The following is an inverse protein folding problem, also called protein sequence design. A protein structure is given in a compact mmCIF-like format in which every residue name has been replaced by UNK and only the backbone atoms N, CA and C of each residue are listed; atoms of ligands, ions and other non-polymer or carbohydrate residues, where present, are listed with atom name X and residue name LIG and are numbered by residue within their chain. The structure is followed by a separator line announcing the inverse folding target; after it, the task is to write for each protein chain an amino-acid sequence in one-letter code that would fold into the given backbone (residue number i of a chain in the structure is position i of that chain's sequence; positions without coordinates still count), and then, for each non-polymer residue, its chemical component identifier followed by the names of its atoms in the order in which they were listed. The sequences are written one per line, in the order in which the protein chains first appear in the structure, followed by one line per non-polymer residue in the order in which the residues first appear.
data_IF_123602718700
#
_entry.id   IF_123602718700
#
_cell.length_a   1.000
_cell.length_b   1.000
_cell.length_c   1.000
_cell.angle_alpha   90.00
_cell.angle_beta   90.00
_cell.angle_gamma   90.00
#
_symmetry.space_group_name_H-M   'P 1'
#
loop_
_entity.id
_entity.type
_entity.pdbx_description
1 polymer ?
#
# COMPACT_ATOMS: atom_id res chain seq x y z
N UNK A 1 -7.02 6.69 -4.80
CA UNK A 1 -7.37 5.29 -5.16
C UNK A 1 -5.35 4.75 -5.04
N UNK A 2 -4.32 5.19 -5.29
CA UNK A 2 -3.30 4.68 -5.46
C UNK A 2 -3.09 3.71 -3.82
N UNK A 3 -3.65 4.34 -2.86
CA UNK A 3 -3.56 3.52 -1.48
C UNK A 3 -4.10 2.54 -1.18
N UNK A 4 -5.44 2.32 -1.91
CA UNK A 4 -6.48 1.17 -2.24
C UNK A 4 -5.89 0.28 -2.72
N UNK A 5 -5.19 0.55 -4.08
CA UNK A 5 -4.88 -0.21 -4.79
C UNK A 5 -3.62 -1.00 -4.24
N UNK A 6 -2.89 -0.33 -3.71
CA UNK A 6 -1.67 -0.85 -2.73
C UNK A 6 -1.52 -1.99 -1.72
N UNK A 7 -3.11 -1.82 -1.31
CA UNK A 7 -3.42 -2.66 -0.04
C UNK A 7 -4.89 -3.79 -0.49
N UNK A 8 -5.40 -3.83 -1.40
CA UNK A 8 -6.22 -4.37 -2.00
C UNK A 8 -6.14 -5.98 -2.11
N UNK A 9 -3.96 -6.28 -2.77
CA UNK A 9 -3.68 -7.68 -2.90
C UNK A 9 -3.70 -8.51 -1.53
N UNK A 10 -3.43 -7.80 -0.63
CA UNK A 10 -2.83 -8.04 0.45
C UNK A 10 -4.12 -8.72 1.30
N UNK A 11 -5.58 -8.00 0.86
CA UNK A 11 -6.80 -8.47 1.99
C UNK A 11 -7.55 -9.68 1.58
N UNK A 12 -7.88 -10.09 2.95
CA UNK A 12 -8.29 -11.79 2.77
C UNK A 12 -9.41 -12.04 2.06
N UNK A 13 -9.89 -13.20 1.47
CA UNK A 13 -10.81 -13.20 1.09
C UNK A 13 -12.26 -12.54 1.84
N UNK A 14 -13.47 -12.62 1.31
CA UNK A 14 -14.32 -13.17 2.11
C UNK A 14 -15.38 -13.80 2.67
N UNK A 15 -14.49 -14.67 2.68
CA UNK A 15 -14.73 -16.31 3.19
C UNK A 15 -13.83 -16.60 4.43
N UNK A 16 -12.65 -16.25 4.24
CA UNK A 16 -11.71 -15.77 5.23
C UNK A 16 -11.93 -14.92 6.50
N UNK A 17 -12.59 -13.61 5.85
CA UNK A 17 -12.79 -12.49 6.52
C UNK A 17 -14.20 -11.74 6.18
N UNK A 18 -15.21 -12.19 7.06
CA UNK A 18 -16.34 -11.84 6.29
C UNK A 18 -17.17 -10.46 6.51
N UNK A 19 -15.82 -9.71 6.90
CA UNK A 19 -16.32 -8.24 7.41
C UNK A 19 -16.19 -6.97 6.05
N UNK A 20 -17.08 -6.29 6.15
CA UNK A 20 -16.65 -4.98 4.86
C UNK A 20 -15.85 -3.81 5.51
N UNK A 21 -14.49 -3.66 5.12
CA UNK A 21 -13.49 -3.27 5.77
C UNK A 21 -13.38 -1.29 5.18
N UNK A 22 -13.20 -0.22 5.98
CA UNK A 22 -13.27 0.71 5.53
C UNK A 22 -11.74 1.31 6.44
N UNK A 23 -11.01 1.68 5.33
CA UNK A 23 -10.39 2.62 5.80
C UNK A 23 -10.16 3.65 5.49
N UNK A 24 -9.75 5.25 6.72
CA UNK A 24 -9.70 6.52 6.34
C UNK A 24 -8.14 6.56 6.97
N UNK A 25 -7.67 7.67 5.90
CA UNK A 25 -6.24 8.46 6.05
C UNK A 25 -6.60 9.49 6.06
N UNK A 26 -6.44 10.27 7.47
CA UNK A 26 -6.79 11.60 7.91
C UNK A 26 -5.01 12.29 7.97
N UNK A 27 -4.28 13.05 6.51
CA UNK A 27 -3.46 13.56 6.78
C UNK A 27 -2.83 15.00 7.57
N UNK A 28 -2.68 14.70 8.56
CA UNK A 28 -2.18 15.87 9.43
C UNK A 28 -0.96 17.17 9.36
N UNK A 29 0.25 15.75 8.52
CA UNK A 29 1.64 16.53 7.87
C UNK A 29 1.67 16.09 6.66
N UNK A 30 2.27 16.96 5.93
CA UNK A 30 2.76 16.35 4.44
C UNK A 30 3.61 17.41 3.71
N UNK A 31 4.66 16.40 4.13
CA UNK A 31 6.14 17.13 3.26
C UNK A 31 6.78 16.30 2.57
N UNK A 32 6.18 15.15 1.56
CA UNK A 32 6.29 14.45 1.39
C UNK A 32 5.18 13.68 0.65
N UNK A 33 5.29 12.07 0.55
CA UNK A 33 4.25 11.44 -0.51
C UNK A 33 3.20 11.33 0.75
N UNK A 34 2.48 11.79 1.21
CA UNK A 34 1.27 11.70 1.77
C UNK A 34 0.51 10.18 1.28
N UNK A 35 0.51 9.86 0.34
CA UNK A 35 -0.09 8.51 -0.82
C UNK A 35 0.62 7.78 0.15
N UNK A 36 1.95 7.26 0.29
CA UNK A 36 3.11 6.48 0.50
C UNK A 36 2.87 5.89 1.74
N UNK A 37 2.58 7.18 2.76
CA UNK A 37 2.77 7.41 4.22
C UNK A 37 1.01 6.48 4.36
N UNK A 38 -0.12 7.02 3.69
CA UNK A 38 -1.29 6.12 4.06
C UNK A 38 -1.42 4.45 3.36
N UNK A 39 -0.17 4.27 2.93
CA UNK A 39 -0.43 2.89 2.35
C UNK A 39 -0.33 2.12 3.59
N UNK A 40 1.38 2.82 4.39
CA UNK A 40 1.78 1.92 5.62
C UNK A 40 1.42 2.16 6.94
N UNK A 41 0.60 3.61 6.80
CA UNK A 41 -0.36 3.72 8.23
C UNK A 41 -1.91 2.83 7.62
N UNK A 42 -2.12 2.68 6.82
CA UNK A 42 -3.59 1.52 6.48
C UNK A 42 -3.12 0.12 6.33
N UNK A 43 -1.71 -0.22 6.44
CA UNK A 43 -1.36 -1.44 6.51
C UNK A 43 -1.15 -1.96 8.21
N UNK A 44 -0.96 -0.96 8.92
CA UNK A 44 -0.53 -1.13 10.09
C UNK A 44 -1.85 -0.96 10.57
N UNK A 45 -2.79 -0.25 10.24
CA UNK A 45 -4.33 -0.18 10.90
C UNK A 45 -5.25 -1.57 10.96
N UNK A 46 -5.02 -1.96 9.25
CA UNK A 46 -5.51 -3.20 9.18
C UNK A 46 -5.26 -3.90 10.21
N UNK A 47 -3.98 -4.43 10.50
CA UNK A 47 -3.77 -5.19 11.43
C UNK A 47 -3.71 -4.82 12.68
N UNK A 48 -3.77 -3.46 13.35
CA UNK A 48 -4.06 -3.50 14.67
C UNK A 48 -5.89 -3.68 14.79
N UNK A 49 -6.64 -3.48 13.60
CA UNK A 49 -8.18 -3.90 13.21
C UNK A 49 -8.29 -5.32 13.43
N UNK A 50 -6.87 -6.16 13.60
CA UNK A 50 -7.29 -7.66 13.59
C UNK A 50 -7.65 -8.17 12.08
N UNK A 51 -7.63 -7.26 10.82
CA UNK A 51 -7.74 -7.63 9.33
C UNK A 51 -6.29 -8.69 8.93
N UNK A 52 -6.92 -10.18 8.60
CA UNK A 52 -6.06 -10.83 8.62
C UNK A 52 -4.77 -10.69 6.79
N UNK A 53 -4.80 -9.60 6.75
CA UNK A 53 -3.55 -9.94 5.87
C UNK A 53 -2.71 -10.23 5.47
N UNK A 54 -2.44 -11.01 4.17
CA UNK A 54 -1.70 -11.72 4.10
C UNK A 54 -0.07 -12.08 3.94
N UNK A 55 0.28 -10.60 3.49
CA UNK A 55 1.49 -9.77 4.01
C UNK A 55 1.57 -8.14 4.24
N UNK A 56 2.38 -7.69 5.38
CA UNK A 56 2.81 -6.49 5.62
C UNK A 56 2.91 -5.52 3.86
N UNK A 57 2.66 -4.66 3.52
CA UNK A 57 3.02 -3.33 2.52
C UNK A 57 3.72 -2.26 2.89
N UNK A 58 4.36 -1.76 2.71
CA UNK A 58 5.26 -0.63 2.59
C UNK A 58 4.93 0.30 1.23
N UNK A 59 4.71 1.80 1.31
CA UNK A 59 5.14 2.53 0.02
C UNK A 59 6.49 3.54 0.36
N UNK A 60 7.33 3.82 -0.97
CA UNK A 60 7.96 4.61 -1.07
C UNK A 60 7.72 5.73 -2.20
N UNK A 61 8.14 6.94 -1.88
CA UNK A 61 8.56 7.88 -2.73
C UNK A 61 9.91 8.25 -3.10
N UNK A 62 10.22 8.58 -4.97
CA UNK A 62 11.31 8.12 -5.42
C UNK A 62 11.15 9.57 -6.72
N UNK A 63 12.36 10.22 -6.56
CA UNK A 63 12.25 11.39 -7.62
C UNK A 63 13.40 10.97 -8.48
N UNK A 64 13.71 11.92 -9.42
CA UNK A 64 14.72 11.67 -10.53
C UNK A 64 14.71 13.30 -10.68
N UNK A 65 16.31 13.12 -11.22
CA UNK A 65 16.95 14.92 -11.93
C UNK A 65 17.85 14.04 -13.24
N UNK A 66 17.49 14.81 -14.13
CA UNK A 66 18.40 14.12 -15.27
C UNK A 66 19.32 14.97 -15.74
N UNK A 67 20.52 14.19 -15.19
CA UNK A 67 21.83 15.48 -15.42
C UNK A 67 21.84 15.32 -17.19
N UNK A 68 22.10 16.65 -17.79
CA UNK A 68 22.30 15.73 -18.90
C UNK A 68 23.49 16.99 -19.52
N UNK A 69 24.02 16.51 -20.44
CA UNK A 69 25.30 17.81 -21.08
C UNK A 69 25.21 18.59 -21.08
N UNK A 70 23.72 19.03 -21.86
CA UNK A 70 23.56 20.33 -22.35
C UNK A 70 23.45 21.54 -20.79
N UNK A 71 23.30 20.88 -19.53
CA UNK A 71 23.60 22.01 -18.54
C UNK A 71 24.85 21.98 -17.76
N UNK A 72 25.99 20.83 -18.45
CA UNK A 72 26.94 20.87 -17.94
C UNK A 72 27.19 19.40 -17.02
N UNK A 73 26.32 18.27 -16.91
CA UNK A 73 26.53 17.47 -16.37
C UNK A 73 27.26 16.24 -16.79
N UNK A 74 27.30 15.48 -16.47
CA UNK A 74 28.21 14.13 -16.87
C UNK A 74 26.93 12.82 -17.70
N UNK A 75 25.73 12.97 -17.39
CA UNK A 75 25.01 12.30 -18.37
C UNK A 75 24.30 11.67 -17.45
N UNK A 76 24.74 11.23 -15.70
CA UNK A 76 24.11 10.33 -14.72
C UNK A 76 22.89 10.86 -13.93
N UNK A 77 22.07 10.40 -14.13
CA UNK A 77 20.73 10.59 -13.50
C UNK A 77 20.74 10.75 -12.24
N UNK A 78 20.46 11.37 -11.02
CA UNK A 78 20.19 11.36 -9.87
C UNK A 78 18.78 10.91 -9.41
N UNK A 79 19.09 9.77 -8.50
CA UNK A 79 17.99 9.26 -8.13
C UNK A 79 17.91 9.70 -6.90
N UNK A 80 16.22 10.30 -6.14
CA UNK A 80 16.18 10.39 -4.96
C UNK A 80 15.44 9.17 -4.39
N UNK A 81 15.40 9.54 -3.05
CA UNK A 81 14.62 8.51 -2.09
C UNK A 81 13.42 9.39 -0.77
N UNK A 82 12.50 9.04 -0.73
CA UNK A 82 11.85 9.34 0.20
C UNK A 82 11.60 11.05 0.12
N UNK A 83 11.17 11.81 -1.72
CA UNK A 83 11.32 12.84 -2.28
C UNK A 83 10.18 13.35 -0.75
N UNK A 84 10.58 14.81 -0.70
CA UNK A 84 9.87 15.80 -0.34
C UNK A 84 9.31 16.92 -1.64
N UNK A 85 8.28 17.51 -0.65
CA UNK A 85 7.75 18.12 -1.80
C UNK A 85 8.52 19.22 -2.95
N UNK A 86 9.45 19.70 -2.48
CA UNK A 86 10.34 20.40 -3.24
C UNK A 86 10.48 19.82 -4.32
N UNK A 87 11.50 18.56 -3.88
CA UNK A 87 12.55 17.60 -4.33
C UNK A 87 11.10 16.98 -5.83
N UNK A 88 9.90 16.49 -5.64
CA UNK A 88 8.84 16.75 -6.35
C UNK A 88 8.60 17.42 -7.37
N UNK A 89 8.45 18.85 -6.62
CA UNK A 89 8.37 19.92 -7.68
C UNK A 89 8.87 20.60 -8.35
N UNK A 90 10.56 20.31 -8.62
CA UNK A 90 11.42 20.33 -9.26
C UNK A 90 12.62 19.17 -9.88
N UNK A 91 12.00 17.91 -9.69
CA UNK A 91 11.97 16.78 -10.39
C UNK A 91 11.96 16.73 -11.70
N UNK A 92 12.64 15.56 -12.28
CA UNK A 92 12.08 15.19 -13.72
C UNK A 92 10.90 14.13 -14.00
N UNK A 93 10.82 13.40 -12.98
CA UNK A 93 10.15 12.34 -12.43
C UNK A 93 9.69 12.11 -11.13
N UNK A 94 8.30 11.89 -10.92
CA UNK A 94 8.29 11.33 -9.21
C UNK A 94 7.65 9.80 -10.10
N UNK A 95 7.83 8.92 -9.02
CA UNK A 95 7.90 7.67 -9.09
C UNK A 95 7.14 7.09 -7.54
N UNK A 96 5.85 6.90 -7.36
CA UNK A 96 5.65 6.20 -5.98
C UNK A 96 5.23 4.55 -6.08
N UNK A 97 6.07 3.93 -5.17
CA UNK A 97 6.20 2.51 -4.95
C UNK A 97 5.84 1.77 -4.07
N UNK A 98 4.99 0.80 -3.94
CA UNK A 98 4.02 0.32 -3.14
C UNK A 98 4.24 -1.17 -3.04
N UNK A 99 4.66 -1.85 -2.36
CA UNK A 99 4.47 -3.44 -1.86
C UNK A 99 5.11 -4.05 -0.79
N UNK A 100 5.12 -5.17 -0.61
CA UNK A 100 6.05 -5.86 0.28
C UNK A 100 7.80 -6.57 0.15
N UNK A 101 7.94 -7.38 0.92
CA UNK A 101 9.63 -7.88 0.75
C UNK A 101 9.56 -9.00 -0.54
N UNK A 102 8.56 -9.46 -1.13
CA UNK A 102 8.20 -10.39 -2.16
C UNK A 102 8.03 -9.69 -3.45
N UNK A 103 7.49 -8.32 -3.69
CA UNK A 103 6.97 -7.99 -4.87
C UNK A 103 6.42 -6.81 -4.82
N UNK A 104 5.56 -5.72 -5.84
CA UNK A 104 5.06 -4.62 -5.74
C UNK A 104 3.62 -4.59 -6.10
N UNK A 105 3.17 -4.38 -5.26
CA UNK A 105 1.44 -4.27 -5.19
C UNK A 105 0.60 -3.14 -6.04
N UNK A 106 1.74 -2.09 -5.69
CA UNK A 106 1.17 -1.05 -6.55
C UNK A 106 2.42 -0.04 -7.16
N UNK A 107 2.12 0.43 -8.13
CA UNK A 107 3.06 1.28 -8.94
C UNK A 107 2.58 2.90 -9.58
N UNK A 108 3.11 3.91 -9.51
CA UNK A 108 2.29 5.21 -9.99
C UNK A 108 3.74 5.50 -10.59
N UNK A 109 3.81 6.50 -12.06
CA UNK A 109 5.17 7.08 -12.06
C UNK A 109 4.49 7.95 -13.32
N UNK A 110 4.81 9.38 -12.67
CA UNK A 110 4.58 10.73 -13.70
C UNK A 110 5.88 11.63 -14.26
N UNK A 111 6.37 11.23 -15.54
CA UNK A 111 7.31 11.38 -16.06
C UNK A 111 7.20 12.60 -16.86
N UNK A 112 7.82 13.58 -16.23
CA UNK A 112 7.58 15.46 -16.62
C UNK A 112 8.70 15.85 -18.05
N UNK A 113 9.88 14.71 -18.28
CA UNK A 113 10.63 15.08 -19.03
C UNK A 113 10.96 14.13 -20.06
N UNK A 114 11.16 14.43 -21.59
CA UNK A 114 11.75 13.51 -22.52
C UNK A 114 12.94 12.75 -21.82
N UNK A 115 13.71 11.52 -22.49
CA UNK A 115 14.96 11.52 -22.01
C UNK A 115 15.47 10.27 -20.94
N UNK A 116 14.41 9.55 -20.20
CA UNK A 116 14.38 8.81 -19.50
C UNK A 116 14.29 7.17 -19.70
N UNK A 117 15.24 6.29 -19.50
CA UNK A 117 15.66 5.31 -20.84
C UNK A 117 15.24 4.10 -19.42
N UNK A 118 15.26 3.00 -19.88
CA UNK A 118 14.92 1.99 -19.40
C UNK A 118 15.92 1.39 -18.31
N UNK A 119 17.05 1.67 -18.65
CA UNK A 119 17.92 1.42 -17.38
C UNK A 119 17.62 2.36 -16.60
N UNK A 120 17.74 3.67 -16.25
CA UNK A 120 17.30 4.64 -15.59
C UNK A 120 16.65 3.89 -14.72
N UNK A 121 15.36 3.89 -15.46
CA UNK A 121 13.90 3.41 -14.28
C UNK A 121 14.58 2.08 -13.85
N UNK A 122 15.22 1.06 -14.04
CA UNK A 122 15.21 -0.15 -13.61
C UNK A 122 16.57 0.41 -12.06
N UNK A 123 17.56 1.13 -12.60
CA UNK A 123 18.19 1.53 -11.30
C UNK A 123 17.11 2.17 -10.09
N UNK A 124 16.11 3.39 -10.94
CA UNK A 124 15.16 3.64 -9.75
C UNK A 124 14.49 3.07 -9.13
N UNK A 125 14.01 1.57 -9.63
CA UNK A 125 13.13 0.38 -8.90
C UNK A 125 13.42 -0.11 -7.79
N UNK A 126 15.62 -0.21 -8.20
CA UNK A 126 15.94 -1.06 -7.44
C UNK A 126 16.26 -0.62 -6.21
N UNK A 127 16.36 0.87 -6.33
CA UNK A 127 16.48 2.04 -5.30
C UNK A 127 15.47 1.54 -4.10
N UNK A 128 14.05 2.12 -5.05
CA UNK A 128 12.74 2.08 -4.37
C UNK A 128 12.46 1.06 -3.67
N UNK A 129 12.99 -0.38 -3.98
CA UNK A 129 13.05 -1.79 -3.58
C UNK A 129 13.63 -1.71 -2.33
N UNK A 130 14.91 -0.83 -2.18
CA UNK A 130 15.79 -1.48 -1.35
C UNK A 130 15.18 -0.12 0.32
N UNK A 131 14.70 1.53 -0.08
CA UNK A 131 14.10 1.47 0.34
C UNK A 131 12.55 1.80 0.87
N UNK A 132 12.41 0.97 0.52
CA UNK A 132 10.50 0.03 0.77
C UNK A 132 10.79 -1.26 2.14
N UNK A 133 12.09 -1.71 1.31
CA UNK A 133 12.21 -2.62 2.86
C UNK A 133 13.05 -1.87 3.89
N UNK A 134 13.77 -1.34 3.83
CA UNK A 134 13.89 -0.05 5.07
C UNK A 134 12.71 0.49 5.34
N UNK A 135 11.71 0.83 4.74
CA UNK A 135 10.30 1.48 5.62
C UNK A 135 9.54 0.19 5.91
N UNK A 136 9.53 -0.81 5.69
CA UNK A 136 8.66 -1.99 6.41
C UNK A 136 9.33 -2.55 7.14
N UNK A 137 11.04 -2.43 7.66
CA UNK A 137 11.31 -3.31 8.89
C UNK A 137 11.50 -2.14 9.96
N UNK A 138 11.27 -0.82 9.44
CA UNK A 138 10.84 0.25 10.76
C UNK A 138 9.11 0.17 11.11
N UNK A 139 8.21 -0.28 10.59
CA UNK A 139 7.01 -0.42 10.21
C UNK A 139 6.97 -1.98 11.30
N UNK A 140 8.13 -2.68 11.16
CA UNK A 140 7.95 -4.02 11.79
C UNK A 140 8.55 -3.47 13.65
N UNK A 141 9.03 -2.80 14.03
CA UNK A 141 9.54 -2.34 15.29
C UNK A 141 8.45 -1.63 16.01
N UNK A 142 7.37 -1.41 15.38
CA UNK A 142 6.45 -0.90 15.78
C UNK A 142 5.94 -1.49 17.00
N UNK A 143 5.78 -0.47 18.77
CA UNK A 143 5.43 -0.56 19.82
C UNK A 143 4.43 0.00 20.10
N UNK A 144 2.96 -0.52 20.81
CA UNK A 144 3.02 -1.52 21.20
C UNK A 144 2.80 -2.33 19.34
N UNK A 145 3.30 -3.80 19.61
CA UNK A 145 2.40 -3.94 18.07
C UNK A 145 1.28 -4.11 17.54
N UNK A 146 0.63 -4.14 16.49
CA UNK A 146 -0.60 -4.33 16.29
C UNK A 146 -1.33 -5.70 16.73
N UNK A 147 -2.44 -5.08 17.32
CA UNK A 147 -3.31 -6.56 18.17
C UNK A 147 -3.42 -7.59 17.31
N UNK A 148 -3.52 -7.76 15.87
CA UNK A 148 -4.07 -9.26 15.58
C UNK A 148 -5.54 -9.80 15.90
N UNK A 149 -5.80 -9.19 16.76
CA UNK A 149 -7.17 -9.34 17.33
C UNK A 149 -8.12 -8.00 17.07
N UNK A 150 -9.33 -8.85 16.54
CA UNK A 150 -10.32 -7.83 16.38
C UNK A 150 -11.14 -7.33 17.55
N UNK A 151 -11.20 -6.07 17.71
CA UNK A 151 -11.68 -4.94 18.86
C UNK A 151 -13.10 -5.74 19.39
N UNK A 152 -12.83 -5.69 20.81
CA UNK A 152 -14.07 -6.57 21.62
C UNK A 152 -15.68 -5.30 20.95
N UNK A 153 -15.21 -4.04 20.29
CA UNK A 153 -16.41 -3.03 19.84
C UNK A 153 -16.58 -3.18 18.63
N UNK A 154 -16.10 -4.33 17.46
CA UNK A 154 -16.52 -4.39 16.13
C UNK A 154 -17.57 -5.46 16.39
N UNK A 155 -18.05 -5.49 15.49
CA UNK A 155 -19.17 -6.52 15.20
C UNK A 155 -18.95 -7.66 14.98
N UNK A 156 -19.69 -9.05 15.93
CA UNK A 156 -19.06 -10.07 15.72
C UNK A 156 -20.35 -10.70 14.55
N UNK A 157 -19.37 -11.67 13.37
CA UNK A 157 -20.16 -12.01 12.10
C UNK A 157 -19.96 -13.38 12.30
N UNK A 158 -21.12 -14.44 12.70
CA UNK A 158 -21.34 -16.00 12.78
C UNK A 158 -21.71 -16.16 11.04
N UNK A 159 -20.69 -17.27 10.26
CA UNK A 159 -21.37 -18.14 9.22
C UNK A 159 -21.69 -18.90 9.42
N UNK A 160 -22.89 -19.25 9.26
CA UNK A 160 -23.52 -21.06 8.91
C UNK A 160 -23.91 -21.15 7.75
N UNK A 161 -23.51 -22.74 7.57
CA UNK A 161 -24.38 -23.26 6.42
C UNK A 161 -25.49 -23.63 6.72
N UNK A 162 -26.42 -23.67 5.85
CA UNK A 162 -27.73 -24.52 5.67
C UNK A 162 -28.39 -25.39 4.54
N UNK A 163 -28.33 -26.37 4.60
CA UNK A 163 -29.30 -26.93 3.46
C UNK A 163 -30.29 -26.46 2.73
N UNK A 164 -30.05 -26.12 1.43
CA UNK A 164 -31.17 -26.09 0.43
C UNK A 164 -32.08 -25.81 0.54
N UNK A 165 -32.23 -27.60 1.03
CA UNK A 165 -34.29 -28.05 1.28
C UNK A 165 -34.62 -27.12 2.12
N UNK A 166 -33.82 -26.09 3.06
CA UNK A 166 -34.70 -25.41 3.97
C UNK A 166 -34.70 -23.73 3.52
N UNK A 167 -34.64 -23.25 2.55
CA UNK A 167 -34.54 -21.94 1.67
C UNK A 167 -35.56 -22.29 0.56
N UNK A 168 -36.34 -21.15 0.50
CA UNK A 168 -37.30 -21.20 -0.48
C UNK A 168 -37.20 -20.74 -1.48
N UNK A 169 -35.62 -20.30 -2.21
CA UNK A 169 -35.48 -19.72 -3.61
C UNK A 169 -34.15 -20.25 -3.95
N UNK A 170 -34.19 -20.39 -4.97
CA UNK A 170 -33.34 -21.69 -6.24
C UNK A 170 -32.02 -21.62 -6.24
N UNK A 171 -31.88 -20.11 -6.07
CA UNK A 171 -30.51 -19.48 -6.43
C UNK A 171 -29.74 -18.73 -5.30
N UNK A 172 -28.73 -19.21 -5.00
CA UNK A 172 -27.20 -18.56 -3.82
C UNK A 172 -27.36 -20.05 -2.90
N UNK A 173 -26.00 -20.83 -2.65
CA UNK A 173 -25.90 -20.92 -1.58
C UNK A 173 -25.78 -19.75 -0.26
N UNK A 174 -26.83 -19.73 0.47
CA UNK A 174 -26.75 -18.49 1.14
C UNK A 174 -25.47 -18.95 2.23
N UNK A 175 -24.39 -17.54 2.48
CA UNK A 175 -24.30 -17.68 4.08
C UNK A 175 -25.38 -16.98 5.11
N UNK A 176 -25.11 -17.65 5.64
CA UNK A 176 -26.56 -16.61 7.14
C UNK A 176 -24.72 -16.26 8.29
N UNK A 177 -25.04 -14.21 7.70
CA UNK A 177 -24.11 -13.32 8.64
C UNK A 177 -25.15 -12.93 9.49
N UNK A 178 -24.98 -13.75 11.00
CA UNK A 178 -25.68 -13.17 12.00
C UNK A 178 -24.69 -12.07 12.73
N UNK A 179 -24.88 -11.05 12.56
CA UNK A 179 -24.38 -9.87 13.31
C UNK A 179 -24.50 -10.06 14.65
N UNK A 180 -23.99 -10.28 15.49
CA UNK A 180 -23.90 -9.93 16.85
C UNK A 180 -23.33 -8.71 17.68
N UNK A 181 -24.27 -7.52 18.34
CA UNK A 181 -23.54 -6.65 19.00
C UNK A 181 -23.45 -7.00 20.64
#
# INVERSE_FOLDING_TARGET
MLAERALEPVLPAEVDFPYTIRVESTITESNGSSSMASVCGGCLALQDAGVSIKFPVAGIAMGLVLDTQEFGGDGTPLILSDITGSEDASGDMDLKVAGSEHGISAFQMDIKVVGITLPVMEQALLQARDGRKHILNEMLKCSPPPSKALSPHAPVIHVMKVGTLFVKHDDLLYFLAIIMF
#
